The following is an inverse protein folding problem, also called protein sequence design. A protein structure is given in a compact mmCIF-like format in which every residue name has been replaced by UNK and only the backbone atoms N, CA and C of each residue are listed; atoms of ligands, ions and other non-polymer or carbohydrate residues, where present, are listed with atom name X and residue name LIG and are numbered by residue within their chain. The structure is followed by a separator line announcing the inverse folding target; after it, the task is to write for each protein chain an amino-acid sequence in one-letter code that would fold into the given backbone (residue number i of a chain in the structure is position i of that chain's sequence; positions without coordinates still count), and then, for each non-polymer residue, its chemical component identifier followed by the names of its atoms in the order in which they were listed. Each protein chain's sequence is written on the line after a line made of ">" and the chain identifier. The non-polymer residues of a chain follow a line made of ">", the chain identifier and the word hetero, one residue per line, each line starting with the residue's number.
data_IF_335462772018
#
_entry.id   IF_335462772018
#
_cell.length_a   1.000
_cell.length_b   1.000
_cell.length_c   1.000
_cell.angle_alpha   90.00
_cell.angle_beta   90.00
_cell.angle_gamma   90.00
#
_symmetry.space_group_name_H-M   'P 1'
#
loop_
_entity.id
_entity.type
_entity.pdbx_description
1 polymer ?
#
# COMPACT_ATOMS: atom_id res chain seq x y z
N UNK A 1 -51.41 -23.97 44.19
CA UNK A 1 -51.79 -23.63 43.07
C UNK A 1 -51.44 -22.27 42.89
N UNK A 2 -50.78 -22.15 41.88
CA UNK A 2 -50.12 -20.98 41.00
C UNK A 2 -48.96 -20.96 40.87
N UNK A 3 -48.83 -21.59 39.20
CA UNK A 3 -47.97 -21.94 38.31
C UNK A 3 -47.40 -19.74 38.19
N UNK A 4 -46.00 -19.71 38.22
CA UNK A 4 -45.75 -18.70 37.24
C UNK A 4 -44.95 -19.07 36.11
N UNK A 5 -45.76 -18.51 35.25
CA UNK A 5 -45.53 -18.55 33.86
C UNK A 5 -44.81 -17.91 33.27
N UNK A 6 -43.77 -17.87 32.34
CA UNK A 6 -43.19 -17.14 31.53
C UNK A 6 -41.86 -16.90 31.85
N UNK A 7 -41.15 -18.26 31.28
CA UNK A 7 -39.36 -18.03 30.59
C UNK A 7 -39.34 -16.97 29.40
N UNK A 8 -38.99 -15.85 29.88
CA UNK A 8 -38.57 -14.72 28.58
C UNK A 8 -37.51 -14.27 28.99
N UNK A 9 -36.57 -15.29 29.63
CA UNK A 9 -35.14 -14.36 28.89
C UNK A 9 -34.56 -15.37 27.56
N UNK A 10 -35.08 -14.74 26.61
CA UNK A 10 -34.67 -15.00 25.19
C UNK A 10 -33.41 -14.55 25.49
N UNK A 11 -32.30 -15.45 25.75
CA UNK A 11 -30.79 -15.61 25.73
C UNK A 11 -30.72 -14.74 23.96
N UNK A 12 -30.40 -13.65 24.08
CA UNK A 12 -29.79 -13.26 22.57
C UNK A 12 -28.23 -13.48 23.06
N UNK A 13 -27.85 -14.39 22.82
CA UNK A 13 -26.38 -15.46 22.87
C UNK A 13 -25.99 -14.26 21.29
N UNK A 14 -24.96 -13.48 21.64
CA UNK A 14 -24.47 -12.87 20.69
C UNK A 14 -24.02 -14.09 20.15
N UNK A 15 -24.36 -14.75 18.90
CA UNK A 15 -24.17 -14.94 17.83
C UNK A 15 -22.51 -15.03 18.06
N UNK A 16 -22.08 -16.15 18.28
CA UNK A 16 -20.34 -16.85 18.16
C UNK A 16 -20.27 -16.72 16.63
N UNK A 17 -20.34 -15.07 16.10
CA UNK A 17 -19.38 -15.50 14.53
C UNK A 17 -18.11 -16.50 14.93
N UNK A 18 -18.33 -17.53 14.02
CA UNK A 18 -17.73 -18.48 14.07
C UNK A 18 -16.15 -17.61 13.41
N UNK A 19 -15.13 -18.17 14.19
CA UNK A 19 -13.65 -17.49 14.06
C UNK A 19 -13.29 -17.78 12.53
N UNK A 20 -13.44 -18.14 11.57
CA UNK A 20 -13.26 -19.16 10.11
C UNK A 20 -12.82 -18.05 9.13
N UNK A 21 -12.90 -16.95 9.08
CA UNK A 21 -12.17 -16.20 7.39
C UNK A 21 -11.76 -14.82 7.57
N UNK A 22 -11.60 -14.21 8.93
CA UNK A 22 -10.54 -13.32 9.32
C UNK A 22 -8.95 -13.26 8.83
N UNK A 23 -8.21 -14.31 9.11
CA UNK A 23 -7.05 -14.34 8.64
C UNK A 23 -7.20 -14.34 6.79
N UNK A 24 -8.13 -15.05 6.49
CA UNK A 24 -7.85 -14.78 4.77
C UNK A 24 -8.29 -13.37 4.14
N UNK A 25 -9.49 -12.52 4.83
CA UNK A 25 -9.61 -11.47 4.50
C UNK A 25 -8.84 -9.87 5.04
N UNK A 26 -7.55 -10.48 6.15
CA UNK A 26 -6.33 -9.92 6.45
C UNK A 26 -5.48 -9.92 5.50
N UNK A 27 -5.22 -11.03 4.88
CA UNK A 27 -4.26 -11.11 3.75
C UNK A 27 -4.17 -10.71 2.48
N UNK A 28 -5.71 -10.82 2.00
CA UNK A 28 -5.91 -10.34 0.82
C UNK A 28 -6.34 -8.41 0.88
N UNK A 29 -6.60 -7.71 1.85
CA UNK A 29 -6.18 -6.62 2.37
C UNK A 29 -4.90 -6.08 2.52
N UNK A 30 -3.32 -6.85 3.00
CA UNK A 30 -2.72 -6.38 3.01
C UNK A 30 -1.88 -6.24 1.52
N UNK A 31 -2.44 -7.67 0.72
CA UNK A 31 -1.58 -8.16 -0.66
C UNK A 31 -2.11 -6.38 -1.40
N UNK A 32 -3.36 -5.92 -1.03
CA UNK A 32 -4.11 -4.51 -2.03
C UNK A 32 -2.99 -3.50 -1.52
N UNK A 33 -3.19 -3.16 -0.34
CA UNK A 33 -1.91 -2.22 0.35
C UNK A 33 -0.85 -1.91 -0.48
N UNK A 34 -0.15 -3.77 -0.53
CA UNK A 34 1.24 -3.38 -1.34
C UNK A 34 0.76 -2.81 -2.61
N UNK A 35 -0.22 -3.51 -3.08
CA UNK A 35 -0.18 -3.41 -4.77
C UNK A 35 -0.55 -1.51 -5.15
N UNK A 36 -1.15 -1.24 -3.99
CA UNK A 36 -1.56 0.33 -4.19
C UNK A 36 -0.06 0.93 -3.68
N UNK A 37 0.42 0.78 -2.85
CA UNK A 37 1.94 1.45 -2.83
C UNK A 37 2.56 1.49 -3.81
N UNK A 38 2.89 0.01 -4.75
CA UNK A 38 3.55 -0.06 -5.92
C UNK A 38 2.85 1.04 -7.34
N UNK A 39 1.47 0.99 -7.57
CA UNK A 39 1.16 1.54 -8.46
C UNK A 39 1.36 3.10 -7.70
N UNK A 40 0.88 3.99 -6.56
CA UNK A 40 1.50 5.13 -6.33
C UNK A 40 2.82 5.53 -6.83
N UNK A 41 3.54 4.56 -6.47
CA UNK A 41 5.41 4.95 -6.33
C UNK A 41 5.86 4.79 -7.62
N UNK A 42 4.82 3.73 -8.78
CA UNK A 42 5.26 4.00 -9.96
C UNK A 42 4.81 5.16 -10.77
N UNK A 43 3.71 6.00 -10.25
CA UNK A 43 3.09 7.07 -11.11
C UNK A 43 4.16 8.36 -10.41
N UNK A 44 4.58 8.03 -8.92
CA UNK A 44 5.21 9.13 -8.39
C UNK A 44 6.80 9.11 -8.98
N UNK A 45 7.21 7.85 -9.34
CA UNK A 45 8.84 7.58 -10.04
C UNK A 45 8.58 8.46 -11.12
N UNK A 46 7.61 8.08 -12.42
CA UNK A 46 8.03 8.18 -13.98
C UNK A 46 7.78 9.84 -13.52
N UNK A 47 7.01 10.71 -12.63
CA UNK A 47 7.18 12.13 -12.66
C UNK A 47 8.30 12.51 -12.16
N UNK A 48 8.51 12.32 -11.00
CA UNK A 48 10.05 12.45 -10.32
C UNK A 48 11.17 12.24 -11.37
N UNK A 49 11.63 11.49 -12.26
CA UNK A 49 12.52 11.35 -12.89
C UNK A 49 12.09 12.41 -14.64
N UNK A 50 10.91 12.42 -14.90
CA UNK A 50 10.87 13.11 -15.50
C UNK A 50 11.30 14.81 -15.20
N UNK A 51 11.21 15.63 -14.29
CA UNK A 51 10.86 16.65 -13.60
C UNK A 51 12.46 16.63 -13.39
N UNK A 52 13.28 15.43 -13.05
CA UNK A 52 14.67 15.96 -12.88
C UNK A 52 15.56 15.67 -13.63
N UNK A 53 15.03 14.69 -14.95
CA UNK A 53 15.82 15.24 -16.36
C UNK A 53 15.30 16.38 -16.92
N UNK A 54 14.18 16.93 -16.56
CA UNK A 54 13.74 18.34 -17.26
C UNK A 54 14.98 19.47 -16.46
N UNK A 55 14.99 19.25 -15.26
CA UNK A 55 16.00 20.21 -14.10
C UNK A 55 17.37 19.97 -14.88
N UNK A 56 17.78 19.34 -14.91
CA UNK A 56 19.22 19.00 -15.71
C UNK A 56 19.23 19.52 -16.64
N UNK A 57 18.36 19.02 -18.15
CA UNK A 57 18.48 19.68 -19.07
C UNK A 57 18.01 21.13 -19.71
N UNK A 58 17.63 21.33 -18.32
CA UNK A 58 17.75 23.35 -18.21
C UNK A 58 19.27 23.67 -18.05
N UNK A 59 19.60 22.89 -17.11
CA UNK A 59 21.05 23.59 -16.49
C UNK A 59 22.38 22.99 -17.86
N UNK A 60 21.90 21.72 -18.51
CA UNK A 60 23.44 22.08 -19.02
C UNK A 60 22.37 21.03 -20.42
N UNK A 61 23.22 21.51 -21.66
CA UNK A 61 23.14 20.52 -22.80
C UNK A 61 24.04 19.26 -22.95
N UNK A 62 24.62 19.08 -22.40
CA UNK A 62 25.31 17.57 -22.95
C UNK A 62 24.41 16.22 -22.34
N UNK A 63 24.16 15.53 -23.29
CA UNK A 63 23.31 14.58 -23.18
C UNK A 63 23.88 13.21 -22.54
N UNK A 64 24.97 13.38 -22.15
CA UNK A 64 25.84 12.28 -21.33
C UNK A 64 25.64 12.71 -19.65
N UNK A 65 25.35 14.01 -19.46
CA UNK A 65 24.99 14.61 -18.20
C UNK A 65 23.76 14.07 -18.21
N UNK A 66 22.71 14.54 -18.90
CA UNK A 66 21.13 14.32 -18.74
C UNK A 66 20.71 12.73 -18.34
N UNK A 67 21.51 11.93 -19.43
CA UNK A 67 21.23 10.48 -19.09
C UNK A 67 22.29 9.38 -17.98
N UNK A 68 23.14 10.46 -17.76
CA UNK A 68 23.71 9.83 -16.46
C UNK A 68 22.82 10.31 -15.22
N UNK A 69 22.62 11.71 -14.85
CA UNK A 69 21.48 11.66 -13.94
C UNK A 69 20.10 11.22 -13.81
N UNK A 70 19.85 10.80 -15.05
CA UNK A 70 18.59 10.02 -15.29
C UNK A 70 17.97 8.82 -14.69
N UNK A 71 19.50 7.98 -15.42
CA UNK A 71 19.46 6.95 -14.84
C UNK A 71 20.00 6.76 -13.19
N UNK A 72 20.89 7.33 -12.79
CA UNK A 72 21.18 7.73 -11.52
C UNK A 72 19.20 7.84 -10.59
N UNK A 73 18.75 8.88 -11.04
CA UNK A 73 17.12 8.86 -10.34
C UNK A 73 16.85 8.02 -10.33
N UNK A 74 16.47 7.17 -11.57
CA UNK A 74 16.06 5.83 -11.20
C UNK A 74 16.24 4.77 -10.93
N UNK A 75 17.50 5.03 -10.66
CA UNK A 75 18.15 3.99 -9.11
C UNK A 75 17.17 3.70 -7.89
N UNK A 76 17.71 5.62 -7.98
CA UNK A 76 17.95 5.89 -6.41
C UNK A 76 16.26 5.59 -6.20
N UNK A 77 15.51 6.50 -7.01
CA UNK A 77 13.63 6.59 -6.54
C UNK A 77 13.31 4.76 -6.37
N UNK A 78 13.76 3.64 -7.78
CA UNK A 78 13.52 2.12 -7.20
C UNK A 78 13.95 1.75 -5.72
N UNK A 79 15.40 1.95 -5.38
CA UNK A 79 15.69 1.79 -4.28
C UNK A 79 15.20 2.07 -3.09
N UNK A 80 14.75 3.57 -2.92
CA UNK A 80 13.87 4.30 -2.45
C UNK A 80 12.59 3.57 -1.67
N UNK A 81 11.72 2.84 -3.09
CA UNK A 81 10.36 2.42 -3.07
C UNK A 81 10.82 0.81 -2.45
N UNK A 82 12.12 0.09 -3.00
CA UNK A 82 12.11 -1.17 -2.25
C UNK A 82 11.91 -0.64 -0.68
N UNK A 83 13.18 -0.03 -0.27
CA UNK A 83 13.39 -0.19 0.91
C UNK A 83 12.20 0.41 2.08
N UNK A 84 11.26 1.24 1.03
CA UNK A 84 9.70 1.62 2.09
C UNK A 84 8.89 0.32 2.55
N UNK A 85 9.24 -0.66 1.25
CA UNK A 85 7.95 -1.62 1.77
C UNK A 85 9.18 -2.49 2.73
N UNK A 86 9.99 -2.68 2.95
CA UNK A 86 10.89 -3.31 3.61
C UNK A 86 11.18 -3.15 5.19
N UNK A 87 10.51 -1.89 5.54
CA UNK A 87 10.58 -1.45 6.74
C UNK A 87 8.97 -1.15 6.92
N UNK A 88 8.21 -0.67 6.44
CA UNK A 88 6.83 -1.11 6.38
C UNK A 88 5.97 -2.23 6.95
#
# INVERSE_FOLDING_TARGET
>A
MSQEAGDVSSTITPNAEAPENEHTRSSVANRLNRFRAGVLGANDGIISTADLVIGVASASTSADHIATAGIAGLVAGAVSMALGEYVS
#
